data_IF_916933507208
#
_entry.id   IF_916933507208
#
_cell.length_a   1.000
_cell.length_b   1.000
_cell.length_c   1.000
_cell.angle_alpha   90.00
_cell.angle_beta   90.00
_cell.angle_gamma   90.00
#
_symmetry.space_group_name_H-M   'P 1'
#
loop_
_entity.id
_entity.type
_entity.pdbx_description
1 polymer ?
#
# COMPACT_ATOMS: atom_id res chain seq x y z
N UNK A 1 -2.56 -20.13 -16.23
CA UNK A 1 -1.52 -18.73 -15.58
C UNK A 1 -1.01 -17.83 -16.31
N UNK A 2 -1.79 -16.98 -16.02
CA UNK A 2 -1.49 -15.80 -16.85
C UNK A 2 -1.69 -14.45 -16.10
N UNK A 3 -1.53 -13.51 -15.31
CA UNK A 3 -1.47 -12.24 -14.88
C UNK A 3 -0.45 -11.75 -15.79
N UNK A 4 -0.44 -10.92 -16.97
CA UNK A 4 -0.53 -10.13 -17.78
C UNK A 4 0.16 -8.86 -16.84
N UNK A 5 1.39 -8.62 -16.75
CA UNK A 5 1.79 -7.27 -16.21
C UNK A 5 1.84 -6.61 -16.91
N UNK A 6 0.60 -6.15 -17.48
CA UNK A 6 0.85 -4.55 -18.51
C UNK A 6 -0.06 -3.61 -18.03
N UNK A 7 0.20 -3.48 -16.62
CA UNK A 7 -0.17 -2.19 -15.97
C UNK A 7 0.85 -1.61 -14.88
N UNK A 8 1.92 -1.08 -15.59
CA UNK A 8 3.27 -0.41 -15.12
C UNK A 8 2.37 1.19 -14.45
N UNK A 9 1.50 1.35 -13.92
CA UNK A 9 0.58 2.59 -14.06
C UNK A 9 1.72 2.87 -12.89
N UNK A 10 1.58 4.43 -12.93
CA UNK A 10 2.46 4.91 -12.28
C UNK A 10 1.73 4.97 -10.11
N UNK A 11 2.98 4.10 -9.48
CA UNK A 11 2.62 3.35 -8.42
C UNK A 11 1.53 4.70 -7.44
N UNK A 12 0.48 4.40 -7.61
CA UNK A 12 -0.64 5.44 -7.17
C UNK A 12 -0.88 5.26 -5.72
N UNK A 13 -0.03 5.50 -4.51
CA UNK A 13 0.15 5.10 -3.35
C UNK A 13 -0.56 6.99 -2.65
N UNK A 14 -1.39 6.94 -1.73
CA UNK A 14 -1.48 8.07 -0.96
C UNK A 14 -0.17 8.00 0.01
N UNK A 15 0.34 6.99 0.68
CA UNK A 15 2.03 7.24 1.21
C UNK A 15 2.99 7.18 0.41
N UNK A 16 3.88 7.87 1.18
CA UNK A 16 5.17 8.12 0.70
C UNK A 16 6.27 7.40 1.66
N UNK A 17 7.43 6.95 1.50
CA UNK A 17 8.49 6.20 2.73
C UNK A 17 8.66 7.44 3.56
N UNK A 18 8.79 8.84 3.67
CA UNK A 18 8.70 9.86 3.78
C UNK A 18 7.07 9.48 5.46
N UNK A 19 6.28 9.84 4.71
CA UNK A 19 4.99 9.57 5.20
C UNK A 19 4.34 8.56 5.03
N UNK A 20 4.52 7.13 5.71
CA UNK A 20 4.16 6.40 5.35
C UNK A 20 2.98 6.12 5.89
N UNK A 21 1.84 5.05 5.87
CA UNK A 21 0.28 4.52 6.42
C UNK A 21 0.42 4.21 7.94
N UNK A 22 -0.04 5.05 8.73
CA UNK A 22 -0.32 5.15 10.58
C UNK A 22 -0.20 3.52 10.19
N UNK A 23 0.18 3.21 11.56
CA UNK A 23 -0.14 1.99 12.16
C UNK A 23 -1.69 1.71 12.68
N UNK A 24 -2.21 2.75 13.24
CA UNK A 24 -3.06 2.73 13.67
C UNK A 24 -3.87 3.29 12.89
N UNK A 25 -5.45 2.88 12.07
CA UNK A 25 -5.98 3.27 11.34
C UNK A 25 -6.86 4.81 12.01
N UNK A 26 -7.13 5.98 11.06
CA UNK A 26 -7.72 6.95 10.66
C UNK A 26 -8.87 7.01 10.97
N UNK A 27 -9.66 7.92 11.34
CA UNK A 27 -11.03 7.58 11.89
C UNK A 27 -11.70 7.25 10.84
N UNK A 28 -12.70 6.46 11.10
CA UNK A 28 -13.29 6.46 9.62
C UNK A 28 -13.40 4.84 9.05
N UNK A 29 -12.28 4.60 8.93
CA UNK A 29 -11.59 3.31 8.64
C UNK A 29 -12.33 1.80 9.72
N UNK A 30 -13.39 0.97 9.29
CA UNK A 30 -13.90 -0.11 9.80
C UNK A 30 -13.26 -1.49 10.00
N UNK A 31 -12.10 -1.29 8.95
CA UNK A 31 -11.14 -2.59 8.57
C UNK A 31 -10.23 -2.95 9.23
N UNK A 32 -10.45 -2.07 10.65
CA UNK A 32 -8.96 -1.92 11.34
C UNK A 32 -7.74 -2.99 11.59
N UNK A 33 -7.78 -4.20 11.27
CA UNK A 33 -7.16 -5.42 11.80
C UNK A 33 -6.58 -5.29 9.80
N UNK A 34 -7.68 -5.29 8.76
CA UNK A 34 -6.92 -5.32 7.22
C UNK A 34 -5.97 -3.86 7.47
N UNK A 35 -6.39 -2.68 7.87
CA UNK A 35 -5.42 -1.65 7.59
C UNK A 35 -4.26 -1.78 8.57
N UNK A 36 -4.11 -2.63 9.54
CA UNK A 36 -2.94 -2.82 10.49
C UNK A 36 -2.19 -3.80 10.02
N UNK A 37 -2.61 -5.16 8.93
CA UNK A 37 -1.80 -5.85 8.32
C UNK A 37 -1.03 -5.28 7.10
N UNK A 38 -2.21 -4.55 6.55
CA UNK A 38 -1.29 -4.15 5.32
C UNK A 38 -0.62 -2.79 5.50
N UNK A 39 -1.03 -2.01 6.48
CA UNK A 39 0.52 -1.06 7.52
C UNK A 39 1.70 -1.69 7.15
N UNK A 40 2.05 -3.14 8.32
CA UNK A 40 2.94 -3.58 8.20
C UNK A 40 3.74 -3.97 7.04
N UNK A 41 2.65 -4.67 6.27
CA UNK A 41 3.17 -5.37 5.25
C UNK A 41 3.94 -4.56 3.95
N UNK A 42 3.34 -3.02 4.15
CA UNK A 42 3.76 -1.76 2.63
C UNK A 42 4.75 -1.35 3.41
N UNK A 43 5.32 -1.51 4.55
CA UNK A 43 6.68 -1.31 5.09
C UNK A 43 8.04 -1.73 5.24
N UNK A 44 7.29 -3.03 5.45
CA UNK A 44 8.37 -4.76 5.10
C UNK A 44 8.80 -4.67 3.64
N UNK A 45 7.62 -4.15 2.47
CA UNK A 45 8.08 -4.33 1.77
C UNK A 45 8.14 -2.88 0.57
N UNK A 46 8.76 -1.98 1.14
CA UNK A 46 9.71 -1.24 0.61
C UNK A 46 11.05 -1.34 -0.10
N UNK A 47 11.28 -0.85 -1.34
CA UNK A 47 12.36 -1.26 -1.95
C UNK A 47 13.81 -0.86 -1.37
N UNK A 48 14.85 -1.03 -1.65
CA UNK A 48 16.32 -0.79 -1.14
C UNK A 48 16.25 0.92 -1.25
N UNK A 49 16.89 1.77 -0.48
CA UNK A 49 17.17 3.21 -0.61
C UNK A 49 18.15 3.54 -1.77
N UNK A 50 19.29 2.49 -2.11
CA UNK A 50 20.34 3.57 -2.91
C UNK A 50 19.77 3.16 -4.52
N UNK A 51 19.26 1.94 -5.24
CA UNK A 51 18.60 1.72 -6.60
C UNK A 51 17.11 2.05 -5.82
N UNK A 52 16.20 1.53 -5.45
CA UNK A 52 14.98 1.48 -5.46
C UNK A 52 14.43 0.86 -6.25
N UNK A 53 14.97 -0.41 -7.32
CA UNK A 53 14.33 -1.22 -8.06
C UNK A 53 14.21 -2.56 -7.33
N UNK A 54 14.58 -3.17 -6.44
CA UNK A 54 14.44 -4.41 -5.71
C UNK A 54 13.57 -4.25 -4.46
N UNK A 55 12.51 -4.96 -4.46
CA UNK A 55 11.69 -5.34 -2.75
C UNK A 55 12.81 -5.50 -1.50
N UNK A 56 13.38 -5.47 -0.69
CA UNK A 56 14.14 -6.06 0.32
C UNK A 56 13.88 -6.88 0.87
N UNK A 57 12.47 -7.61 1.14
CA UNK A 57 11.87 -8.58 1.80
C UNK A 57 11.91 -9.32 0.40
N UNK A 58 11.18 -9.60 -0.48
CA UNK A 58 11.32 -10.24 -1.68
C UNK A 58 12.18 -10.61 -2.59
N UNK A 59 13.45 -9.74 -2.46
CA UNK A 59 14.35 -9.38 -3.36
C UNK A 59 13.90 -9.72 -4.72
N UNK A 60 12.61 -9.32 -5.34
CA UNK A 60 11.53 -9.02 -6.23
C UNK A 60 11.83 -8.03 -6.89
N UNK A 61 11.38 -7.33 -8.36
CA UNK A 61 11.40 -6.24 -8.99
C UNK A 61 10.12 -5.19 -7.63
N UNK A 62 10.39 -4.16 -7.49
CA UNK A 62 9.41 -3.13 -7.11
C UNK A 62 8.58 -2.77 -7.99
N UNK A 63 7.26 -2.51 -7.83
CA UNK A 63 6.59 -3.07 -6.58
C UNK A 63 6.55 -4.38 -7.01
N UNK A 64 6.72 -5.28 -5.64
CA UNK A 64 6.39 -6.72 -6.04
C UNK A 64 4.54 -6.49 -5.45
N UNK A 65 4.07 -8.29 -5.59
CA UNK A 65 2.79 -8.33 -5.48
C UNK A 65 2.16 -8.27 -4.00
N UNK A 66 3.41 -8.12 -3.03
CA UNK A 66 2.88 -8.07 -1.65
C UNK A 66 2.61 -6.60 -1.30
N UNK A 67 3.45 -6.01 -1.93
CA UNK A 67 3.44 -4.17 -1.51
C UNK A 67 2.27 -3.77 -2.71
N UNK A 68 2.20 -4.25 -3.40
CA UNK A 68 0.78 -3.55 -4.44
C UNK A 68 -0.59 -3.98 -3.64
N UNK A 69 -0.81 -5.27 -3.46
CA UNK A 69 -1.89 -5.75 -2.62
C UNK A 69 -1.72 -5.06 -1.26
N UNK A 70 -0.88 -4.76 -0.37
CA UNK A 70 -1.05 -3.96 0.82
C UNK A 70 -1.46 -2.21 0.70
N UNK A 71 -0.57 -1.77 -0.95
CA UNK A 71 -1.00 -0.69 -0.86
C UNK A 71 -2.44 0.13 -1.55
N UNK A 72 -3.31 -1.51 -2.12
CA UNK A 72 -4.36 -1.26 -2.69
C UNK A 72 -5.23 -1.06 -1.52
N UNK A 73 -5.21 -2.20 -0.56
CA UNK A 73 -5.99 -2.39 0.81
C UNK A 73 -6.44 -0.88 1.82
N UNK A 74 -5.04 -0.38 1.54
CA UNK A 74 -4.89 0.98 2.06
C UNK A 74 -5.62 1.98 1.45
N UNK A 75 -5.30 2.13 0.24
CA UNK A 75 -6.20 3.41 -0.82
C UNK A 75 -7.78 2.69 -0.45
N UNK A 76 -8.08 1.44 -0.53
CA UNK A 76 -9.34 1.34 -0.38
C UNK A 76 -10.04 1.58 1.12
N UNK A 77 -9.63 1.37 2.05
CA UNK A 77 -10.17 1.53 3.54
C UNK A 77 -10.02 3.11 3.42
N UNK A 78 -8.88 4.00 2.65
CA UNK A 78 -8.92 5.52 2.90
C UNK A 78 -10.37 5.99 2.16
N UNK A 79 -10.38 5.43 1.20
CA UNK A 79 -11.32 5.65 0.10
C UNK A 79 -12.79 5.83 0.70
N UNK A 80 -12.92 4.38 1.53
CA UNK A 80 -14.20 4.38 1.86
C UNK A 80 -14.48 4.66 3.20
N UNK A 81 -13.62 5.63 4.01
CA UNK A 81 -13.78 6.09 5.05
C UNK A 81 -14.25 7.66 4.60
N UNK A 82 -13.52 8.41 3.52
CA UNK A 82 -14.01 9.46 3.07
C UNK A 82 -15.24 9.76 2.66
N UNK A 83 -15.59 8.61 2.00
CA UNK A 83 -16.64 8.33 1.74
C UNK A 83 -17.43 8.39 2.77
N UNK A 84 -17.72 7.74 4.17
CA UNK A 84 -18.47 7.61 5.05
C UNK A 84 -18.50 9.20 6.15
N UNK A 85 -17.19 9.46 6.08
CA UNK A 85 -17.88 10.78 6.30
C UNK A 85 -18.03 11.88 5.81
N UNK A 86 -18.51 11.80 4.84
CA UNK A 86 -19.64 12.73 4.07
C UNK A 86 -18.63 14.32 3.88
N UNK A 87 -17.63 13.59 3.17
CA UNK A 87 -16.48 15.05 2.65
C UNK A 87 -16.70 15.08 0.80
N UNK A 88 -17.64 15.36 0.27
CA UNK A 88 -18.03 15.65 -1.32
C UNK A 88 -17.96 16.44 -1.52
#
# INVERSE_FOLDING_TARGET
MQRTSTQRSRIRSAYTRQQPPPYEPPPGVTEVMAWQLASSQWRDHLPDDLLGVDCVACRAPWPCDAWDIANDILNDCRDDAAERCGTA
#
